data_IF_647660157869
#
_entry.id   IF_647660157869
#
_cell.length_a   1.000
_cell.length_b   1.000
_cell.length_c   1.000
_cell.angle_alpha   90.00
_cell.angle_beta   90.00
_cell.angle_gamma   90.00
#
_symmetry.space_group_name_H-M   'P 1'
#
loop_
_entity.id
_entity.type
_entity.pdbx_description
1 polymer ?
#
# COMPACT_ATOMS: atom_id res chain seq x y z
N UNK A 1 -11.48 -4.16 39.61
CA UNK A 1 -11.04 -2.73 39.92
C UNK A 1 -9.46 -2.75 39.89
N UNK A 2 -9.22 -3.43 40.67
CA UNK A 2 -7.48 -3.37 41.08
C UNK A 2 -6.90 -4.19 39.79
N UNK A 3 -7.37 -4.96 38.73
CA UNK A 3 -6.77 -5.37 37.54
C UNK A 3 -6.74 -4.22 36.88
N UNK A 4 -7.13 -3.32 36.26
CA UNK A 4 -7.39 -2.46 35.33
C UNK A 4 -6.32 -1.98 35.96
N UNK A 5 -5.92 -0.91 37.21
CA UNK A 5 -5.08 0.02 37.52
C UNK A 5 -3.62 -0.70 37.17
N UNK A 6 -4.00 -2.20 37.80
CA UNK A 6 -2.17 -2.72 37.19
C UNK A 6 -2.10 -3.27 35.46
N UNK A 7 -2.45 -3.39 34.93
CA UNK A 7 -2.81 -3.29 33.02
C UNK A 7 -2.29 -1.98 33.03
N UNK A 8 -3.26 -0.25 33.54
CA UNK A 8 -2.46 0.67 32.96
C UNK A 8 -1.15 1.05 33.47
N UNK A 9 -0.66 0.53 34.40
CA UNK A 9 0.77 0.59 35.02
C UNK A 9 1.24 -0.17 34.13
N UNK A 10 1.24 -1.10 34.10
CA UNK A 10 2.16 -2.39 32.70
C UNK A 10 2.17 -1.69 31.63
N UNK A 11 1.14 -1.20 31.10
CA UNK A 11 0.98 -0.24 29.81
C UNK A 11 2.38 1.00 29.84
N UNK A 12 2.28 1.68 30.86
CA UNK A 12 2.85 2.79 31.35
C UNK A 12 4.70 2.08 31.02
N UNK A 13 5.09 1.27 31.69
CA UNK A 13 6.06 1.06 32.20
C UNK A 13 6.86 -0.28 30.86
N UNK A 14 5.76 -0.53 30.32
CA UNK A 14 5.75 -1.73 28.80
C UNK A 14 4.96 -1.17 28.17
N UNK A 15 5.70 -0.23 27.63
CA UNK A 15 4.41 0.38 26.26
C UNK A 15 3.90 -1.25 25.18
N UNK A 16 2.46 -0.83 24.88
CA UNK A 16 2.25 -2.05 24.56
C UNK A 16 2.93 -1.82 23.22
N UNK A 17 3.37 -3.51 22.32
CA UNK A 17 3.87 -3.33 21.16
C UNK A 17 3.00 -3.13 20.28
N UNK A 18 3.67 -2.23 19.08
CA UNK A 18 2.96 -1.38 18.39
C UNK A 18 2.15 -2.55 17.22
N UNK A 19 0.78 -2.26 17.22
CA UNK A 19 -0.14 -3.12 16.47
C UNK A 19 -0.02 -2.70 14.75
N UNK A 20 0.62 -3.68 13.93
CA UNK A 20 0.70 -3.31 12.30
C UNK A 20 -0.86 -2.72 12.33
N UNK A 21 -0.91 -0.87 11.77
CA UNK A 21 -2.39 -0.22 11.38
C UNK A 21 -3.13 -1.50 10.10
N UNK A 22 -2.09 -1.90 9.38
CA UNK A 22 -3.48 -2.79 8.29
C UNK A 22 -3.41 -3.99 8.45
N UNK A 23 -2.95 -5.02 9.71
CA UNK A 23 -3.08 -6.19 10.04
C UNK A 23 -3.43 -6.43 11.39
N UNK A 24 -3.42 -5.75 12.18
CA UNK A 24 -3.40 -5.67 13.62
C UNK A 24 -2.37 -6.57 14.71
N UNK A 25 -1.37 -7.00 13.68
CA UNK A 25 -0.41 -7.44 14.50
C UNK A 25 0.50 -7.19 15.03
N UNK A 26 0.71 -7.16 16.33
CA UNK A 26 1.43 -6.91 17.25
C UNK A 26 3.25 -6.98 16.80
N UNK A 27 4.12 -6.05 16.84
CA UNK A 27 5.36 -6.17 16.94
C UNK A 27 6.68 -5.77 17.67
N UNK A 28 7.22 -5.82 17.60
CA UNK A 28 8.56 -5.51 18.52
C UNK A 28 9.28 -4.15 17.85
N UNK A 29 8.58 -3.01 18.46
CA UNK A 29 9.50 -1.75 18.03
C UNK A 29 11.37 -1.69 17.61
N UNK A 30 11.67 -2.62 18.55
CA UNK A 30 13.12 -2.35 17.73
C UNK A 30 13.96 -3.17 16.86
N UNK A 31 12.86 -4.09 16.01
CA UNK A 31 12.80 -4.80 15.21
C UNK A 31 13.18 -3.94 13.83
N UNK A 32 12.46 -2.67 13.76
CA UNK A 32 12.54 -1.73 12.51
C UNK A 32 12.14 -0.72 12.60
N UNK A 33 13.19 0.05 13.35
CA UNK A 33 12.50 1.84 13.21
C UNK A 33 12.12 2.32 12.54
N UNK A 34 11.28 3.06 12.57
CA UNK A 34 10.54 4.21 11.96
C UNK A 34 9.82 3.86 11.05
N UNK A 35 9.72 2.32 11.12
CA UNK A 35 8.45 1.52 9.92
C UNK A 35 7.31 1.92 10.47
N UNK A 36 6.17 2.02 9.34
CA UNK A 36 4.73 2.57 9.72
C UNK A 36 4.23 1.17 9.73
N UNK A 37 4.25 0.21 9.15
CA UNK A 37 3.64 -1.18 8.51
C UNK A 37 4.52 -2.36 8.22
N UNK A 38 3.89 -3.07 8.64
CA UNK A 38 5.10 -4.26 9.01
C UNK A 38 5.53 -5.14 7.56
N UNK A 39 6.72 -5.44 7.97
CA UNK A 39 7.27 -6.12 6.56
C UNK A 39 6.43 -7.40 6.10
N UNK A 40 5.95 -7.84 6.96
CA UNK A 40 4.55 -8.77 5.81
C UNK A 40 4.03 -8.15 4.93
N UNK A 41 3.30 -7.04 5.72
CA UNK A 41 1.89 -6.56 5.04
C UNK A 41 2.98 -5.38 3.33
N UNK A 42 3.79 -4.94 4.12
CA UNK A 42 4.60 -4.43 2.64
C UNK A 42 5.09 -5.64 1.58
N UNK A 43 5.33 -6.72 2.02
CA UNK A 43 5.76 -7.68 1.15
C UNK A 43 4.77 -8.30 0.59
N UNK A 44 3.24 -7.99 1.02
CA UNK A 44 2.12 -8.55 1.05
C UNK A 44 1.50 -7.60 -0.74
N UNK A 45 1.70 -6.52 -0.09
CA UNK A 45 1.12 -5.33 -0.96
C UNK A 45 1.91 -5.61 -2.20
N UNK A 46 3.51 -5.56 -2.08
CA UNK A 46 4.60 -5.56 -2.98
C UNK A 46 4.48 -6.87 -4.02
N UNK A 47 3.93 -7.96 -3.78
CA UNK A 47 3.82 -9.12 -4.08
C UNK A 47 3.11 -9.02 -5.69
N UNK A 48 2.40 -8.10 -5.78
CA UNK A 48 1.91 -8.08 -7.36
C UNK A 48 2.97 -7.21 -7.78
N UNK A 49 3.68 -6.06 -7.50
CA UNK A 49 4.10 -5.44 -8.21
C UNK A 49 5.05 -6.00 -9.45
N UNK A 50 5.11 -7.16 -9.98
CA UNK A 50 5.66 -7.92 -10.64
C UNK A 50 5.21 -7.78 -12.10
N UNK A 51 4.08 -7.39 -11.75
CA UNK A 51 2.87 -7.51 -12.99
C UNK A 51 3.54 -5.94 -13.58
N UNK A 52 3.27 -5.65 -15.71
CA UNK A 52 3.78 -4.57 -15.98
C UNK A 52 2.30 -3.83 -15.43
N UNK A 53 2.66 -2.49 -15.69
CA UNK A 53 1.67 -1.65 -15.31
C UNK A 53 1.98 -0.60 -16.47
N UNK A 54 0.96 0.42 -16.88
CA UNK A 54 1.15 1.25 -17.86
C UNK A 54 1.90 2.21 -17.27
N UNK A 55 2.49 2.88 -18.22
CA UNK A 55 3.47 4.19 -17.58
C UNK A 55 2.77 4.94 -17.24
N UNK A 56 1.66 5.71 -18.02
CA UNK A 56 1.02 7.05 -17.91
C UNK A 56 0.22 6.63 -16.49
N UNK A 57 -1.23 5.86 -16.71
CA UNK A 57 -2.09 5.46 -16.02
C UNK A 57 -2.06 4.73 -14.17
N UNK A 58 -0.52 3.90 -15.09
CA UNK A 58 -0.22 2.89 -13.30
C UNK A 58 -1.48 1.32 -13.45
N UNK A 59 -2.32 1.22 -14.32
CA UNK A 59 -2.87 -0.09 -14.28
C UNK A 59 -2.56 -0.81 -14.86
N UNK A 60 -2.78 -2.21 -14.08
CA UNK A 60 -1.64 -3.43 -14.48
C UNK A 60 -2.91 -3.85 -15.61
N UNK A 61 -1.63 -5.10 -16.02
CA UNK A 61 -2.46 -5.51 -17.04
C UNK A 61 -3.05 -6.81 -16.96
N UNK A 62 -3.07 -7.71 -15.46
CA UNK A 62 -4.67 -8.44 -15.37
C UNK A 62 -5.53 -7.77 -15.40
N UNK A 63 -5.92 -6.72 -15.08
CA UNK A 63 -7.48 -5.68 -15.57
C UNK A 63 -7.76 -5.66 -16.82
N UNK A 64 -6.65 -5.73 -17.65
CA UNK A 64 -7.33 -5.58 -19.42
C UNK A 64 -7.78 -7.25 -19.67
N UNK A 65 -8.65 -7.37 -19.40
CA UNK A 65 -9.60 -8.50 -20.75
C UNK A 65 -9.14 -8.36 -22.28
N UNK A 66 -7.74 -8.52 -22.39
CA UNK A 66 -8.18 -8.77 -23.64
C UNK A 66 -7.86 -7.01 -24.52
N UNK A 67 -7.42 -6.25 -24.09
CA UNK A 67 -7.47 -5.07 -24.57
C UNK A 67 -5.64 -4.36 -25.08
N UNK A 68 -5.23 -5.72 -25.73
CA UNK A 68 -3.14 -5.39 -25.64
C UNK A 68 -3.03 -5.26 -27.45
N UNK A 69 -2.35 -4.12 -28.02
CA UNK A 69 -2.15 -4.30 -28.60
C UNK A 69 -0.80 -4.93 -28.97
N UNK A 70 -0.06 -4.94 -28.14
CA UNK A 70 1.47 -5.93 -28.10
C UNK A 70 2.05 -6.41 -26.96
N UNK A 71 2.82 -7.41 -26.65
CA UNK A 71 3.01 -8.08 -25.37
C UNK A 71 4.43 -7.23 -25.32
N UNK A 72 4.26 -6.97 -24.06
CA UNK A 72 5.40 -6.25 -23.46
C UNK A 72 6.91 -6.48 -23.63
N UNK A 73 7.71 -5.80 -24.88
CA UNK A 73 9.24 -5.64 -24.95
C UNK A 73 9.62 -4.91 -23.72
N UNK A 74 10.89 -6.51 -22.88
CA UNK A 74 11.28 -5.73 -21.72
C UNK A 74 12.17 -4.06 -21.74
N UNK A 75 12.62 -3.71 -23.52
CA UNK A 75 12.95 -2.59 -23.55
C UNK A 75 11.81 -1.05 -24.38
N UNK A 76 10.82 -1.49 -23.75
CA UNK A 76 9.58 -0.40 -23.93
C UNK A 76 8.89 -0.10 -23.15
N UNK A 77 8.42 1.15 -23.21
CA UNK A 77 7.47 1.44 -22.06
C UNK A 77 6.03 1.32 -21.93
N UNK A 78 5.47 0.43 -21.59
CA UNK A 78 4.07 -0.33 -21.67
C UNK A 78 2.89 1.41 -21.53
N UNK A 79 1.96 1.34 -22.62
CA UNK A 79 0.64 1.99 -22.20
C UNK A 79 -0.27 0.88 -22.62
N UNK A 80 -1.43 1.38 -22.00
CA UNK A 80 -3.25 0.83 -22.45
C UNK A 80 -3.40 1.23 -23.30
N UNK A 81 -4.44 0.47 -23.54
CA UNK A 81 -5.09 1.21 -24.83
C UNK A 81 -6.40 2.13 -24.63
N UNK A 82 -6.25 2.80 -23.54
CA UNK A 82 -6.99 3.48 -22.63
C UNK A 82 -6.13 4.61 -23.11
N UNK A 83 -5.17 5.13 -22.20
CA UNK A 83 -4.28 5.86 -22.50
C UNK A 83 -3.52 6.16 -23.64
N UNK A 84 -3.90 5.35 -24.91
CA UNK A 84 -3.12 5.67 -25.98
C UNK A 84 -4.32 6.48 -27.07
N UNK A 85 -5.59 6.08 -26.77
CA UNK A 85 -6.68 6.46 -27.65
C UNK A 85 -6.99 7.82 -26.93
N UNK A 86 -6.65 7.85 -25.54
CA UNK A 86 -7.47 8.89 -24.63
C UNK A 86 -6.42 9.15 -23.64
N UNK A 87 -5.73 10.07 -24.30
CA UNK A 87 -4.83 10.60 -23.12
C UNK A 87 -5.25 11.56 -22.03
N UNK A 88 -4.93 11.00 -20.75
CA UNK A 88 -5.15 11.92 -19.61
C UNK A 88 -4.18 13.07 -19.86
N UNK A 89 -5.37 14.29 -18.74
CA UNK A 89 -4.56 15.33 -18.44
C UNK A 89 -3.27 15.56 -17.75
N UNK A 90 -2.90 14.28 -16.58
CA UNK A 90 -1.81 13.72 -16.14
C UNK A 90 -0.70 13.20 -16.71
N UNK A 91 0.47 13.52 -16.81
CA UNK A 91 1.48 12.41 -17.38
C UNK A 91 1.88 11.13 -16.29
N UNK A 92 2.17 11.05 -15.49
CA UNK A 92 2.02 10.02 -14.91
C UNK A 92 1.18 9.48 -13.46
N UNK A 93 0.52 8.56 -12.86
CA UNK A 93 0.04 8.08 -12.16
C UNK A 93 0.24 6.55 -11.37
N UNK A 94 0.39 6.30 -10.35
CA UNK A 94 1.17 5.58 -9.05
C UNK A 94 0.05 5.14 -8.17
N UNK A 95 0.15 3.86 -7.73
CA UNK A 95 -1.02 3.31 -6.95
C UNK A 95 0.30 2.37 -6.04
N UNK A 96 -0.58 2.18 -4.53
CA UNK A 96 0.47 0.86 -3.69
C UNK A 96 0.53 0.12 -3.62
N UNK A 97 -0.78 -0.52 -4.84
CA UNK A 97 -0.80 -2.17 -5.20
C UNK A 97 -2.24 -1.73 -5.69
N UNK A 98 -2.91 -3.40 -6.04
CA UNK A 98 -4.02 -3.50 -6.78
C UNK A 98 -5.44 -2.96 -5.46
N UNK A 99 -6.54 -2.72 -5.52
CA UNK A 99 -7.58 -2.41 -4.76
C UNK A 99 -8.00 -3.72 -4.59
N UNK A 100 -7.67 -4.60 -3.90
CA UNK A 100 -7.80 -5.87 -3.41
C UNK A 100 -7.65 -5.79 -1.74
N UNK A 101 -8.21 -6.88 -1.00
CA UNK A 101 -7.57 -7.23 -0.03
C UNK A 101 -7.48 -6.13 1.19
N UNK A 102 -6.26 -6.43 2.04
CA UNK A 102 -5.60 -5.80 2.55
C UNK A 102 -5.91 -4.21 2.45
N UNK A 103 -5.26 -3.50 1.17
CA UNK A 103 -5.81 -2.63 0.77
C UNK A 103 -6.56 -1.53 0.50
N UNK A 104 -7.31 -2.44 -0.14
CA UNK A 104 -8.81 -2.10 0.13
C UNK A 104 -9.64 -1.99 1.64
N UNK A 105 -9.40 -2.58 2.66
CA UNK A 105 -9.71 -2.48 3.67
C UNK A 105 -9.41 -1.70 4.02
N UNK A 106 -7.86 -1.30 4.82
CA UNK A 106 -7.25 -0.12 4.93
C UNK A 106 -7.86 1.16 4.55
N UNK A 107 -8.19 1.29 2.78
CA UNK A 107 -8.42 2.43 2.23
C UNK A 107 -10.15 2.71 3.01
N UNK A 108 -10.68 1.42 2.87
CA UNK A 108 -12.14 1.80 3.36
C UNK A 108 -12.29 2.27 4.87
N UNK A 109 -11.50 1.53 5.49
CA UNK A 109 -11.34 2.00 6.97
C UNK A 109 -10.74 3.69 7.06
N UNK A 110 -10.10 4.17 6.77
CA UNK A 110 -9.70 5.43 6.22
C UNK A 110 -10.63 6.37 5.92
N UNK A 111 -11.34 6.36 4.51
CA UNK A 111 -12.15 7.07 3.81
C UNK A 111 -13.85 6.80 4.73
N UNK A 112 -13.70 6.00 5.21
CA UNK A 112 -15.16 5.41 5.68
C UNK A 112 -15.81 5.20 7.06
N UNK A 113 -14.67 5.16 8.01
CA UNK A 113 -14.76 5.00 9.07
C UNK A 113 -13.96 5.71 10.04
N UNK A 114 -13.29 6.56 10.13
CA UNK A 114 -12.73 7.61 10.41
C UNK A 114 -11.88 6.86 11.09
N UNK A 115 -10.74 5.65 10.89
CA UNK A 115 -9.38 5.41 11.22
C UNK A 115 -8.23 6.31 10.36
N UNK A 116 -8.59 8.18 10.68
CA UNK A 116 -7.53 8.65 10.48
C UNK A 116 -5.90 8.56 10.62
N UNK A 117 -5.90 7.50 11.53
CA UNK A 117 -4.22 7.25 12.05
C UNK A 117 -3.60 6.38 10.33
N UNK A 118 -4.18 5.74 9.48
CA UNK A 118 -3.81 5.41 8.66
C UNK A 118 -3.47 6.06 7.34
N UNK A 119 -3.72 7.57 7.63
CA UNK A 119 -3.53 8.47 6.83
C UNK A 119 -1.39 8.66 6.69
N UNK A 120 -0.88 8.45 7.93
CA UNK A 120 0.62 8.61 8.12
C UNK A 120 1.10 6.84 7.26
N UNK A 121 0.42 5.83 7.80
CA UNK A 121 0.94 4.68 6.86
C UNK A 121 0.81 4.49 5.57
N UNK A 122 -0.66 4.97 4.57
CA UNK A 122 -1.35 5.12 3.67
C UNK A 122 0.00 6.01 2.77
N UNK A 123 0.25 7.14 3.05
CA UNK A 123 0.64 7.91 2.82
C UNK A 123 2.60 7.68 2.10
N UNK A 124 3.05 7.17 3.45
CA UNK A 124 4.48 6.57 3.54
C UNK A 124 4.18 5.19 2.46
N UNK A 125 3.36 4.53 2.29
CA UNK A 125 3.96 3.68 1.17
C UNK A 125 3.54 4.26 -0.26
N UNK A 126 2.53 4.79 -0.43
CA UNK A 126 2.49 5.23 -1.34
C UNK A 126 3.66 6.30 -2.35
N UNK A 127 4.47 7.16 -0.87
CA UNK A 127 5.54 7.85 -1.28
C UNK A 127 6.85 6.95 -1.63
N UNK A 128 7.01 5.50 -1.15
CA UNK A 128 7.40 4.51 -1.09
C UNK A 128 7.77 3.98 -2.68
N UNK A 129 6.49 3.70 -3.30
CA UNK A 129 6.40 3.65 -4.34
C UNK A 129 6.80 4.30 -5.98
N UNK A 130 6.94 5.67 -5.40
CA UNK A 130 7.55 6.92 -6.14
C UNK A 130 9.31 6.78 -5.85
N UNK A 131 9.33 6.79 -4.76
CA UNK A 131 10.99 6.47 -4.65
C UNK A 131 11.75 5.04 -5.64
N UNK A 132 11.10 4.26 -5.74
CA UNK A 132 10.98 3.71 -6.41
C UNK A 132 11.64 3.41 -7.57
N UNK A 133 10.95 4.27 -8.61
CA UNK A 133 10.53 4.87 -9.73
C UNK A 133 12.26 6.09 -10.60
N UNK A 134 12.48 7.08 -8.91
CA UNK A 134 13.21 7.59 -9.22
C UNK A 134 14.73 6.89 -9.34
#
# INVERSE_FOLDING_TARGET
MFKWIWNTFLDLVYPRPEECPLCGRSWSIGRYPGAVVCFRCVERLGARRTQSICECCGRYEAENHGAFSQRPRPELAFYCRECQNHPPLFSRARAIGLYEGLLREAIHAFKYQGKITLARPLGKLLAGVIKEEL
#
